data_IF_763580132603
#
_entry.id   IF_763580132603
#
_cell.length_a   1.000
_cell.length_b   1.000
_cell.length_c   1.000
_cell.angle_alpha   90.00
_cell.angle_beta   90.00
_cell.angle_gamma   90.00
#
_symmetry.space_group_name_H-M   'P 1'
#
loop_
_entity.id
_entity.type
_entity.pdbx_description
1 polymer ?
#
# COMPACT_ATOMS: atom_id res chain seq x y z
N UNK A 1 -8.30 16.16 -39.95
CA UNK A 1 -6.72 17.25 -39.18
C UNK A 1 -6.86 16.42 -37.64
N UNK A 2 -5.25 16.06 -38.07
CA UNK A 2 -5.03 15.59 -36.78
C UNK A 2 -5.24 16.76 -35.85
N UNK A 3 -5.78 16.93 -34.59
CA UNK A 3 -5.50 18.03 -33.24
C UNK A 3 -4.68 17.49 -32.76
N UNK A 4 -3.23 18.39 -32.61
CA UNK A 4 -2.57 17.83 -31.50
C UNK A 4 -3.32 17.69 -30.11
N UNK A 5 -2.59 16.38 -29.09
CA UNK A 5 -2.48 16.38 -27.94
C UNK A 5 -2.56 17.67 -26.72
N UNK A 6 -1.36 18.47 -27.24
CA UNK A 6 -1.07 19.54 -26.39
C UNK A 6 -1.01 20.86 -27.74
N UNK A 7 -1.22 21.39 -27.77
CA UNK A 7 -1.35 22.39 -29.01
C UNK A 7 0.28 23.22 -28.73
N UNK A 8 1.31 23.09 -29.33
CA UNK A 8 2.94 23.52 -29.36
C UNK A 8 3.51 22.43 -28.77
N UNK A 9 3.07 21.56 -28.76
CA UNK A 9 3.97 20.16 -28.22
C UNK A 9 4.17 19.34 -29.20
N UNK A 10 5.01 18.08 -29.70
CA UNK A 10 4.82 17.01 -30.35
C UNK A 10 4.46 16.06 -29.71
N UNK A 11 3.68 15.38 -30.17
CA UNK A 11 2.49 14.44 -29.50
C UNK A 11 3.24 13.19 -28.88
N UNK A 12 4.26 12.85 -29.18
CA UNK A 12 4.62 11.96 -28.16
C UNK A 12 5.44 12.39 -26.99
N UNK A 13 5.60 13.72 -26.99
CA UNK A 13 6.35 14.45 -26.01
C UNK A 13 5.06 14.65 -24.83
N UNK A 14 3.66 15.07 -25.76
CA UNK A 14 2.69 15.70 -24.91
C UNK A 14 1.96 14.18 -24.03
N UNK A 15 2.01 13.09 -24.66
CA UNK A 15 1.65 11.67 -24.09
C UNK A 15 2.80 11.62 -22.80
N UNK A 16 4.07 11.70 -23.29
CA UNK A 16 5.23 11.33 -22.28
C UNK A 16 4.87 12.25 -21.32
N UNK A 17 4.21 13.52 -21.11
CA UNK A 17 4.21 14.76 -20.28
C UNK A 17 3.09 14.52 -19.11
N UNK A 18 1.87 13.56 -20.39
CA UNK A 18 0.16 13.01 -19.34
C UNK A 18 0.70 11.73 -18.55
N UNK A 19 1.59 10.95 -19.56
CA UNK A 19 1.98 9.94 -18.51
C UNK A 19 2.45 9.93 -17.33
N UNK A 20 3.72 10.74 -17.28
CA UNK A 20 4.74 11.49 -16.04
C UNK A 20 3.33 12.06 -15.00
N UNK A 21 2.25 12.27 -15.32
CA UNK A 21 1.64 12.85 -13.94
C UNK A 21 1.10 11.53 -13.09
N UNK A 22 1.12 11.99 -11.94
CA UNK A 22 0.85 10.90 -10.98
C UNK A 22 -1.04 10.47 -11.18
N UNK A 23 -1.24 8.98 -11.12
CA UNK A 23 -1.83 8.72 -11.57
C UNK A 23 -3.45 8.75 -10.63
N UNK A 24 -3.32 9.70 -9.21
CA UNK A 24 -3.99 10.01 -8.80
C UNK A 24 -5.31 11.11 -9.38
N UNK A 25 -3.88 12.14 -10.16
CA UNK A 25 -4.84 13.37 -11.33
C UNK A 25 -5.20 13.17 -12.36
N UNK A 26 -5.58 11.77 -13.01
CA UNK A 26 -5.78 11.23 -14.12
C UNK A 26 -7.50 12.03 -14.30
N UNK A 27 -8.00 11.43 -12.95
CA UNK A 27 -9.47 12.31 -13.13
C UNK A 27 -9.75 13.70 -13.05
N UNK A 28 -8.51 14.50 -12.94
CA UNK A 28 -8.52 15.52 -14.10
C UNK A 28 -8.19 15.71 -15.14
N UNK A 29 -7.22 15.36 -14.94
CA UNK A 29 -6.88 15.10 -17.06
C UNK A 29 -8.28 14.68 -17.76
N UNK A 30 -8.84 13.86 -17.60
CA UNK A 30 -10.14 13.14 -18.38
C UNK A 30 -10.91 14.43 -18.28
N UNK A 31 -11.44 15.56 -17.22
CA UNK A 31 -12.26 16.07 -17.11
C UNK A 31 -11.57 17.39 -18.19
N UNK A 32 -10.67 17.49 -18.62
CA UNK A 32 -9.96 18.74 -19.75
C UNK A 32 -10.63 18.56 -21.08
N UNK A 33 -10.86 17.35 -21.55
CA UNK A 33 -11.31 16.80 -23.18
C UNK A 33 -12.03 15.56 -22.85
N UNK A 34 -12.59 15.53 -24.22
CA UNK A 34 -13.07 14.02 -24.19
C UNK A 34 -12.31 13.57 -25.19
N UNK A 35 -11.19 14.24 -26.41
CA UNK A 35 -9.65 13.27 -26.48
C UNK A 35 -9.32 13.01 -25.70
N UNK A 36 -8.80 13.89 -24.40
CA UNK A 36 -7.71 13.46 -23.61
C UNK A 36 -8.87 12.04 -22.44
N UNK A 37 -9.76 12.24 -22.15
CA UNK A 37 -10.60 11.02 -21.50
C UNK A 37 -10.21 10.06 -21.97
N UNK A 38 -10.76 9.52 -23.56
CA UNK A 38 -10.61 8.52 -24.27
C UNK A 38 -9.62 8.13 -24.64
N UNK A 39 -8.58 8.72 -24.78
CA UNK A 39 -6.88 8.57 -25.12
C UNK A 39 -6.26 8.08 -23.18
N UNK A 40 -6.24 9.01 -22.38
CA UNK A 40 -6.58 8.20 -20.97
C UNK A 40 -6.88 6.74 -20.68
N UNK A 41 -8.55 6.29 -21.08
CA UNK A 41 -8.98 5.63 -21.01
C UNK A 41 -8.66 3.84 -21.80
N UNK A 42 -7.75 4.58 -22.94
CA UNK A 42 -7.47 3.55 -23.68
C UNK A 42 -6.37 2.53 -23.09
N UNK A 43 -6.40 1.42 -23.40
CA UNK A 43 -5.83 0.38 -23.26
C UNK A 43 -3.95 0.27 -23.92
N UNK A 44 -4.04 1.43 -24.74
CA UNK A 44 -2.58 1.83 -25.52
C UNK A 44 -1.63 2.48 -24.77
N UNK A 45 -2.89 3.72 -23.87
CA UNK A 45 -2.16 4.74 -22.89
C UNK A 45 -1.87 3.88 -21.74
N UNK A 46 -2.66 2.86 -21.56
CA UNK A 46 -2.07 2.17 -20.11
C UNK A 46 -0.77 1.18 -20.13
N UNK A 47 -0.69 0.92 -21.63
CA UNK A 47 0.36 -0.05 -22.11
C UNK A 47 1.98 1.11 -22.20
N UNK A 48 1.39 2.39 -22.72
CA UNK A 48 2.42 3.08 -22.86
C UNK A 48 2.83 3.69 -21.55
N UNK A 49 2.14 3.93 -20.64
CA UNK A 49 2.73 4.21 -19.15
C UNK A 49 3.86 3.21 -18.32
N UNK A 50 2.93 1.88 -18.43
CA UNK A 50 3.36 0.88 -17.84
C UNK A 50 4.92 0.36 -18.88
N UNK A 51 5.04 0.64 -20.21
CA UNK A 51 6.45 0.54 -20.38
C UNK A 51 7.04 1.49 -20.23
N UNK A 52 6.88 2.71 -19.97
CA UNK A 52 8.14 4.07 -19.73
C UNK A 52 8.15 4.20 -17.96
N UNK A 53 7.59 2.96 -16.90
CA UNK A 53 7.86 3.54 -16.05
C UNK A 53 7.06 4.70 -15.24
N UNK A 54 5.65 5.14 -15.69
CA UNK A 54 4.99 5.93 -15.62
C UNK A 54 3.78 5.29 -14.36
N UNK A 55 3.56 4.13 -13.80
CA UNK A 55 2.88 3.51 -13.00
C UNK A 55 2.60 4.10 -11.68
N UNK A 56 4.24 5.16 -11.01
CA UNK A 56 4.13 5.72 -9.46
C UNK A 56 4.22 4.49 -8.90
N UNK A 57 4.96 4.80 -7.74
CA UNK A 57 4.91 4.39 -6.10
C UNK A 57 3.54 4.72 -5.32
N UNK A 58 2.92 3.86 -4.79
CA UNK A 58 1.83 3.95 -4.15
C UNK A 58 1.57 2.64 -2.57
N UNK A 59 1.53 3.14 -1.76
CA UNK A 59 0.95 2.21 -0.21
C UNK A 59 -0.40 2.18 -0.49
N UNK A 60 -0.85 1.11 -0.82
CA UNK A 60 -2.25 0.81 -0.44
C UNK A 60 -2.79 0.23 1.18
N UNK A 61 -4.10 1.09 1.61
CA UNK A 61 -4.21 0.96 3.00
C UNK A 61 -5.54 0.54 3.18
N UNK A 62 -6.13 -0.29 4.14
CA UNK A 62 -7.48 -0.85 4.15
C UNK A 62 -7.07 -0.40 6.01
N UNK A 63 -8.17 0.02 6.65
CA UNK A 63 -8.37 0.49 7.73
C UNK A 63 -9.43 -0.12 8.82
N UNK A 64 -9.91 -0.20 9.73
CA UNK A 64 -10.73 -1.15 10.78
C UNK A 64 -11.84 0.16 10.40
N UNK A 65 -11.75 1.31 10.44
CA UNK A 65 -13.25 2.34 10.48
C UNK A 65 -13.56 2.99 8.82
N UNK A 66 -12.84 2.11 7.65
CA UNK A 66 -12.87 2.50 6.40
C UNK A 66 -14.44 1.81 6.04
N UNK A 67 -14.84 1.20 6.66
CA UNK A 67 -16.50 0.41 5.87
C UNK A 67 -15.45 -0.65 4.50
N UNK A 68 -14.67 -0.72 4.50
CA UNK A 68 -13.33 -1.69 3.41
C UNK A 68 -13.53 -0.91 2.03
N UNK A 69 -13.63 0.26 2.53
CA UNK A 69 -12.87 1.65 1.56
C UNK A 69 -11.43 1.27 1.87
N UNK A 70 -10.95 0.85 0.70
CA UNK A 70 -9.36 1.01 0.29
C UNK A 70 -8.71 2.20 -0.17
N UNK A 71 -7.73 3.02 0.77
CA UNK A 71 -7.18 4.53 0.17
C UNK A 71 -5.59 4.01 -0.19
N UNK A 72 -5.56 4.72 -1.38
CA UNK A 72 -3.82 4.77 -1.41
C UNK A 72 -3.49 6.04 -1.23
N UNK A 73 -2.14 5.66 -0.92
CA UNK A 73 -0.69 7.11 -0.30
C UNK A 73 -0.13 7.43 -2.19
N UNK A 74 -0.30 8.13 -2.67
CA UNK A 74 0.82 8.73 -3.32
C UNK A 74 2.18 9.79 -2.72
N UNK A 75 3.48 8.98 -2.61
CA UNK A 75 4.50 9.76 -2.10
C UNK A 75 4.65 10.79 -2.59
N UNK A 76 4.92 10.92 -4.32
CA UNK A 76 5.21 12.06 -5.07
C UNK A 76 4.57 13.37 -4.94
N UNK A 77 2.94 12.84 -4.82
CA UNK A 77 2.12 13.85 -4.66
C UNK A 77 1.70 14.31 -3.28
N UNK A 78 2.29 13.71 -2.05
CA UNK A 78 2.22 14.02 -0.79
C UNK A 78 0.31 13.95 -0.38
N UNK A 79 -0.09 12.66 -1.07
CA UNK A 79 -1.42 12.95 -0.82
C UNK A 79 -1.99 11.33 -1.38
N UNK A 80 -3.55 11.46 -0.44
CA UNK A 80 -4.51 10.28 -0.30
C UNK A 80 -5.58 10.14 -1.38
N UNK A 81 -5.68 9.24 -1.93
CA UNK A 81 -6.70 9.03 -2.93
C UNK A 81 -7.67 7.53 -2.47
N UNK A 82 -8.73 7.86 -2.36
CA UNK A 82 -9.84 6.71 -2.48
C UNK A 82 -10.09 6.06 -3.36
N UNK A 83 -9.71 4.26 -3.15
CA UNK A 83 -10.14 3.52 -4.30
C UNK A 83 -11.43 3.49 -4.85
N UNK A 84 -11.78 2.64 -5.90
CA UNK A 84 -13.15 2.59 -6.06
C UNK A 84 -13.59 1.47 -5.11
N UNK A 85 -14.96 1.65 -4.46
CA UNK A 85 -15.30 0.54 -3.48
C UNK A 85 -15.37 -1.13 -4.28
N UNK A 86 -15.23 -1.87 -3.50
CA UNK A 86 -15.33 -2.86 -4.30
C UNK A 86 -17.10 -3.67 -4.12
N UNK A 87 -17.06 -4.07 -5.87
CA UNK A 87 -18.20 -4.51 -6.08
C UNK A 87 -18.87 -5.74 -5.79
N UNK A 88 -20.04 -6.65 -5.02
CA UNK A 88 -20.65 -7.18 -5.15
C UNK A 88 -20.63 -7.61 -3.09
N UNK A 89 -21.15 -8.92 -3.39
CA UNK A 89 -21.19 -9.54 -1.47
C UNK A 89 -20.20 -8.80 -0.10
N UNK A 90 -19.19 -9.09 -0.99
CA UNK A 90 -18.10 -8.32 -0.37
C UNK A 90 -18.18 -7.01 0.49
N UNK A 91 -19.85 -6.90 0.74
CA UNK A 91 -20.14 -5.97 1.59
C UNK A 91 -20.35 -5.84 2.80
N UNK A 92 -20.93 -7.12 2.63
CA UNK A 92 -21.72 -7.05 3.90
C UNK A 92 -20.88 -7.75 4.93
N UNK A 93 -20.23 -6.62 5.89
CA UNK A 93 -19.27 -6.64 7.27
C UNK A 93 -17.96 -6.45 6.99
N UNK A 94 -17.33 -6.24 8.07
CA UNK A 94 -16.18 -6.11 7.95
C UNK A 94 -15.05 -7.14 7.74
N UNK A 95 -14.36 -6.87 7.03
CA UNK A 95 -13.20 -7.86 6.44
C UNK A 95 -11.85 -7.77 6.89
N UNK A 96 -11.55 -8.67 7.40
CA UNK A 96 -10.40 -8.89 8.63
C UNK A 96 -9.54 -10.24 8.22
N UNK A 97 -8.65 -10.44 8.88
CA UNK A 97 -7.32 -11.69 8.59
C UNK A 97 -7.30 -11.95 7.66
N UNK A 98 -6.78 -11.08 6.35
CA UNK A 98 -6.73 -11.85 5.02
C UNK A 98 -5.28 -11.14 4.55
N UNK A 99 -5.14 -11.15 3.55
CA UNK A 99 -3.75 -10.80 3.38
C UNK A 99 -3.42 -10.18 1.88
N UNK A 100 -2.90 -9.11 2.03
CA UNK A 100 -2.49 -8.05 0.68
C UNK A 100 -1.10 -7.92 0.22
N UNK A 101 -0.76 -7.88 -1.24
CA UNK A 101 0.45 -8.04 -1.53
C UNK A 101 0.17 -7.18 -2.94
N UNK A 102 1.41 -6.87 -3.27
CA UNK A 102 1.21 -6.22 -4.72
C UNK A 102 2.40 -6.96 -5.82
N UNK A 103 1.79 -7.59 -6.88
CA UNK A 103 2.54 -7.97 -7.46
C UNK A 103 2.38 -7.90 -9.42
N UNK A 104 2.93 -8.09 -10.61
CA UNK A 104 3.07 -7.20 -11.97
C UNK A 104 2.05 -5.95 -11.92
N UNK A 105 2.14 -4.64 -10.67
CA UNK A 105 1.78 -3.78 -10.97
C UNK A 105 -0.18 -3.81 -10.44
N UNK A 106 -0.07 -4.55 -9.72
CA UNK A 106 -1.62 -5.08 -8.98
C UNK A 106 -1.62 -5.40 -7.67
N UNK A 107 -2.58 -5.17 -7.03
CA UNK A 107 -2.77 -5.18 -5.84
C UNK A 107 -4.14 -6.40 -5.51
N UNK A 108 -3.15 -7.60 -5.05
CA UNK A 108 -4.05 -8.71 -4.79
C UNK A 108 -4.77 -8.39 -3.22
N UNK A 109 -5.84 -9.01 -2.81
CA UNK A 109 -6.49 -8.85 -1.60
C UNK A 109 -6.87 -10.27 -1.79
N UNK A 110 -6.28 -11.40 -0.48
CA UNK A 110 -6.59 -12.94 -0.53
C UNK A 110 -7.12 -12.98 1.19
N UNK A 111 -8.40 -14.05 0.44
CA UNK A 111 -8.74 -14.67 1.82
C UNK A 111 -9.30 -13.71 2.86
N UNK A 112 -9.19 -14.03 4.07
CA UNK A 112 -9.92 -13.31 5.01
C UNK A 112 -11.38 -13.93 5.81
N UNK A 113 -11.51 -12.89 6.14
CA UNK A 113 -13.04 -13.28 7.12
C UNK A 113 -13.69 -12.05 6.85
N UNK A 114 -15.25 -12.50 6.98
CA UNK A 114 -16.20 -11.36 7.41
C UNK A 114 -16.81 -11.72 8.38
N UNK A 115 -16.95 -10.19 9.04
CA UNK A 115 -18.13 -9.90 10.42
C UNK A 115 -18.68 -9.31 10.25
N UNK A 116 -20.54 -9.52 10.70
CA UNK A 116 -21.55 -8.75 10.78
C UNK A 116 -21.23 -7.52 11.32
N UNK A 117 -21.49 -6.14 10.83
CA UNK A 117 -21.56 -4.58 11.10
C UNK A 117 -22.31 -4.83 12.34
N UNK A 118 -23.10 -5.23 12.16
CA UNK A 118 -24.71 -5.22 13.21
C UNK A 118 -24.57 -6.29 14.89
N UNK A 119 -24.00 -5.28 15.81
CA UNK A 119 -23.85 -6.49 16.91
C UNK A 119 -25.11 -6.98 17.67
N UNK A 120 -26.32 -6.53 17.10
CA UNK A 120 -27.66 -7.01 17.62
C UNK A 120 -27.46 -8.16 16.91
N UNK A 121 -27.14 -8.94 15.98
CA UNK A 121 -27.27 -10.09 15.63
C UNK A 121 -26.36 -10.90 16.26
N UNK A 122 -26.79 -12.28 16.99
CA UNK A 122 -25.65 -13.20 17.60
C UNK A 122 -24.54 -13.71 16.83
N UNK A 123 -23.95 -13.58 17.60
CA UNK A 123 -22.34 -13.68 17.00
C UNK A 123 -22.61 -15.42 16.47
N UNK A 124 -23.09 -14.91 14.53
CA UNK A 124 -22.59 -15.76 14.18
C UNK A 124 -21.03 -16.12 13.45
N UNK A 125 -20.63 -17.13 13.48
CA UNK A 125 -19.39 -17.46 13.12
C UNK A 125 -18.59 -16.68 12.08
N UNK A 126 -17.55 -16.23 12.20
CA UNK A 126 -16.89 -15.23 11.06
C UNK A 126 -16.99 -16.12 9.63
N UNK A 127 -17.42 -15.57 8.57
CA UNK A 127 -17.04 -15.84 7.62
C UNK A 127 -15.80 -16.34 7.21
N UNK A 128 -15.14 -17.10 6.66
CA UNK A 128 -13.85 -17.30 6.21
C UNK A 128 -13.96 -17.49 4.43
N UNK A 129 -13.05 -16.63 3.90
CA UNK A 129 -13.28 -16.68 2.32
C UNK A 129 -11.76 -17.32 1.53
N UNK A 130 -12.14 -17.98 0.40
CA UNK A 130 -11.56 -18.61 -0.34
C UNK A 130 -11.29 -17.76 -0.90
N UNK A 131 -11.49 -16.17 -1.74
CA UNK A 131 -12.09 -15.36 -2.49
C UNK A 131 -10.41 -14.17 -2.75
N UNK A 132 -10.15 -14.02 -3.90
CA UNK A 132 -9.74 -13.47 -4.65
C UNK A 132 -9.89 -12.23 -5.31
N UNK A 133 -9.07 -11.18 -5.01
CA UNK A 133 -9.58 -9.46 -5.44
C UNK A 133 -8.13 -9.15 -5.98
N UNK A 134 -8.46 -8.50 -7.21
CA UNK A 134 -7.96 -7.48 -8.01
C UNK A 134 -8.22 -6.51 -7.97
N UNK A 135 -7.13 -5.02 -7.57
CA UNK A 135 -7.39 -4.05 -7.86
C UNK A 135 -5.95 -3.77 -9.24
N UNK A 136 -6.59 -3.39 -10.15
CA UNK A 136 -5.92 -2.53 -11.43
C UNK A 136 -5.56 -1.55 -11.38
N UNK A 137 -4.61 -0.20 -11.04
CA UNK A 137 -4.80 1.30 -10.74
C UNK A 137 -4.71 1.51 -12.04
N UNK A 138 -4.56 0.90 -12.84
CA UNK A 138 -4.58 1.91 -14.81
C UNK A 138 -5.76 1.76 -14.68
N UNK A 139 -6.85 0.77 -14.69
CA UNK A 139 -8.29 0.56 -14.99
C UNK A 139 -9.23 1.40 -13.84
N UNK A 140 -8.46 1.33 -12.51
CA UNK A 140 -9.42 1.71 -11.21
C UNK A 140 -10.16 1.03 -10.89
N UNK A 141 -9.92 -0.64 -11.03
CA UNK A 141 -11.46 -1.38 -11.31
C UNK A 141 -10.79 -2.84 -10.67
N UNK A 142 -11.34 -3.02 -9.22
CA UNK A 142 -11.64 -4.35 -9.15
C UNK A 142 -12.31 -5.40 -9.87
N UNK A 143 -12.00 -6.29 -9.48
CA UNK A 143 -11.54 -7.95 -10.57
C UNK A 143 -11.85 -8.78 -9.54
N UNK A 144 -12.50 -10.04 -9.64
CA UNK A 144 -12.10 -11.37 -9.03
C UNK A 144 -11.25 -11.84 -9.55
N UNK A 145 -10.05 -12.60 -9.08
CA UNK A 145 -9.72 -13.83 -10.15
C UNK A 145 -9.74 -15.16 -9.30
N UNK A 146 -8.60 -16.08 -9.76
CA UNK A 146 -8.92 -17.14 -9.61
C UNK A 146 -9.18 -17.50 -7.82
N UNK A 147 -10.13 -18.15 -7.17
CA UNK A 147 -10.14 -18.49 -5.90
C UNK A 147 -9.08 -19.39 -5.74
N UNK A 148 -8.55 -19.56 -3.82
CA UNK A 148 -8.10 -20.27 -3.15
C UNK A 148 -8.39 -21.70 -3.11
N UNK A 149 -7.98 -23.01 -3.39
CA UNK A 149 -8.78 -24.40 -3.18
C UNK A 149 -8.67 -24.66 -1.80
N UNK A 150 -8.72 -23.87 -0.47
CA UNK A 150 -8.55 -23.52 0.51
C UNK A 150 -9.00 -22.06 1.10
N UNK A 151 -10.15 -22.14 2.04
CA UNK A 151 -10.57 -20.80 2.72
C UNK A 151 -9.72 -20.51 3.87
N UNK A 152 -9.22 -19.73 3.91
CA UNK A 152 -8.10 -19.09 5.09
C UNK A 152 -8.31 -17.75 5.55
N UNK A 153 -7.98 -17.80 6.70
CA UNK A 153 -7.98 -15.93 7.13
C UNK A 153 -6.69 -16.55 8.11
N UNK A 154 -5.97 -14.83 8.73
CA UNK A 154 -4.71 -14.77 9.79
C UNK A 154 -4.06 -15.94 8.94
N UNK A 155 -3.38 -15.54 7.50
CA UNK A 155 -2.53 -17.15 7.05
C UNK A 155 -1.03 -16.00 6.72
N UNK A 156 -0.25 -16.70 6.38
CA UNK A 156 1.03 -16.28 5.91
C UNK A 156 0.80 -16.22 4.49
N UNK A 157 1.53 -15.06 3.81
CA UNK A 157 1.55 -14.81 2.33
C UNK A 157 3.16 -13.77 2.26
N UNK A 158 3.41 -14.65 0.96
CA UNK A 158 4.50 -13.32 0.63
C UNK A 158 4.48 -13.60 -0.98
N UNK A 159 5.31 -12.88 -1.71
CA UNK A 159 5.25 -13.28 -2.88
C UNK A 159 7.15 -13.03 -3.03
N UNK A 160 7.31 -14.42 -4.21
CA UNK A 160 8.44 -15.33 -4.60
C UNK A 160 8.54 -15.21 -6.00
N UNK A 161 9.54 -14.20 -6.82
CA UNK A 161 9.56 -14.19 -8.13
C UNK A 161 8.58 -14.37 -8.96
N UNK A 162 7.47 -13.21 -8.77
CA UNK A 162 6.22 -13.20 -9.60
C UNK A 162 5.27 -13.92 -9.10
N UNK A 163 5.60 -14.84 -8.01
CA UNK A 163 4.35 -15.83 -7.54
C UNK A 163 4.08 -15.67 -6.06
N UNK A 164 2.43 -15.67 -5.75
CA UNK A 164 2.40 -15.61 -4.26
C UNK A 164 2.01 -16.88 -3.80
N UNK A 165 2.92 -16.57 -2.50
CA UNK A 165 2.67 -18.04 -1.84
C UNK A 165 1.95 -18.05 -0.85
N UNK A 166 0.95 -19.00 -0.03
CA UNK A 166 0.11 -18.72 1.28
C UNK A 166 0.24 -20.28 1.81
N UNK A 167 0.35 -20.14 3.06
CA UNK A 167 0.55 -21.16 4.10
C UNK A 167 -0.16 -21.01 5.77
N UNK A 168 -0.83 -22.21 6.05
CA UNK A 168 -1.37 -22.00 6.94
C UNK A 168 -2.72 -21.21 7.65
N UNK A 169 -2.87 -20.53 8.47
CA UNK A 169 -3.98 -19.68 8.92
C UNK A 169 -5.19 -20.53 9.40
N UNK A 170 -5.94 -20.00 9.69
CA UNK A 170 -7.41 -20.59 10.55
C UNK A 170 -8.44 -20.98 9.55
N UNK A 171 -9.48 -21.87 9.68
CA UNK A 171 -10.50 -22.45 8.64
C UNK A 171 -11.41 -23.21 9.87
N UNK A 172 -12.97 -22.41 9.50
CA UNK A 172 -13.87 -23.36 10.19
C UNK A 172 -13.60 -24.93 10.43
N UNK A 173 -13.16 -25.82 10.07
CA UNK A 173 -12.84 -27.22 9.79
C UNK A 173 -11.40 -27.68 10.86
N UNK A 174 -10.80 -26.65 11.28
CA UNK A 174 -9.43 -26.91 12.06
C UNK A 174 -9.75 -25.44 13.08
N UNK A 175 -9.23 -26.50 14.88
CA UNK A 175 -8.83 -25.94 15.60
C UNK A 175 -7.60 -25.95 15.77
N UNK A 176 -6.79 -26.74 15.02
CA UNK A 176 -5.10 -26.26 15.33
C UNK A 176 -4.74 -25.70 14.09
N UNK A 177 -5.05 -24.63 13.45
CA UNK A 177 -4.31 -24.01 12.14
C UNK A 177 -4.21 -25.27 11.13
N UNK A 178 -4.18 -24.90 9.64
CA UNK A 178 -3.71 -25.87 8.67
C UNK A 178 -1.85 -25.61 8.78
N UNK A 179 -2.04 -26.70 7.85
CA UNK A 179 -0.97 -26.97 7.17
C UNK A 179 -0.53 -27.33 5.93
N UNK A 180 -1.95 -26.89 5.28
CA UNK A 180 -1.95 -26.52 4.09
C UNK A 180 -1.14 -25.44 3.27
N UNK A 181 -0.60 -25.34 2.09
CA UNK A 181 0.48 -24.28 1.04
C UNK A 181 -0.23 -24.09 -0.17
N UNK A 182 -0.50 -22.95 -0.70
CA UNK A 182 -0.77 -22.74 -2.07
C UNK A 182 0.25 -22.30 -2.74
N UNK A 183 0.66 -21.78 -3.68
CA UNK A 183 0.82 -20.75 -4.90
C UNK A 183 -0.01 -20.17 -5.81
N UNK A 184 -0.26 -19.55 -6.20
CA UNK A 184 -0.60 -18.86 -7.36
C UNK A 184 0.17 -17.82 -8.16
N UNK A 185 -0.61 -18.15 -9.45
CA UNK A 185 0.41 -17.79 -10.15
C UNK A 185 -0.45 -16.89 -11.71
N UNK A 186 -0.05 -15.29 -11.44
CA UNK A 186 -1.06 -14.42 -11.70
C UNK A 186 -0.89 -14.21 -13.17
N UNK A 187 -0.23 -14.98 -13.77
CA UNK A 187 0.15 -14.84 -15.16
C UNK A 187 -0.83 -16.17 -15.94
N UNK A 188 -0.91 -17.15 -15.61
CA UNK A 188 -1.59 -18.42 -15.38
C UNK A 188 -3.35 -18.12 -15.02
N UNK A 189 -3.65 -16.96 -14.15
CA UNK A 189 -4.61 -17.55 -12.98
C UNK A 189 -4.99 -18.41 -12.45
N UNK A 190 -3.76 -19.38 -11.73
CA UNK A 190 -4.19 -20.50 -11.21
C UNK A 190 -3.51 -20.57 -10.17
N UNK A 191 -4.57 -20.87 -9.09
CA UNK A 191 -3.37 -21.60 -7.44
C UNK A 191 -2.78 -23.52 -7.72
N UNK A 192 -1.85 -23.72 -7.24
CA UNK A 192 -1.49 -24.90 -7.39
C UNK A 192 -1.38 -25.02 -5.75
N UNK A 193 -1.51 -26.58 -5.66
CA UNK A 193 -0.88 -27.32 -4.09
C UNK A 193 0.78 -27.56 -3.77
N UNK A 194 1.21 -27.07 -2.59
CA UNK A 194 2.21 -26.99 -2.25
C UNK A 194 2.55 -28.20 -1.38
N UNK A 195 3.42 -28.91 -1.25
CA UNK A 195 3.92 -30.07 0.05
C UNK A 195 3.26 -29.10 1.69
N UNK A 196 2.30 -30.16 2.17
CA UNK A 196 2.08 -29.55 3.31
C UNK A 196 3.26 -28.88 4.32
N UNK A 197 3.05 -28.27 5.19
CA UNK A 197 3.47 -27.54 6.03
C UNK A 197 4.14 -28.84 7.32
N UNK A 198 5.06 -29.03 7.87
CA UNK A 198 5.72 -29.81 9.16
C UNK A 198 4.61 -29.68 10.00
N UNK A 199 4.07 -28.84 10.68
CA UNK A 199 3.51 -28.68 11.57
C UNK A 199 2.52 -27.43 11.03
N UNK A 200 0.64 -27.83 11.73
CA UNK A 200 -0.20 -26.66 10.98
C UNK A 200 -0.03 -25.51 11.99
N UNK A 201 -0.31 -24.22 11.62
CA UNK A 201 0.37 -23.18 11.92
C UNK A 201 -1.09 -22.31 11.97
N UNK A 202 -1.76 -21.71 13.36
CA UNK A 202 -2.74 -20.18 12.66
C UNK A 202 -1.78 -19.03 13.50
N UNK A 203 -2.69 -18.02 13.17
CA UNK A 203 -2.27 -16.35 13.11
C UNK A 203 -0.64 -16.36 12.57
N UNK A 204 -0.45 -16.81 11.20
CA UNK A 204 0.70 -16.54 10.70
C UNK A 204 1.63 -15.15 10.41
N UNK A 205 2.61 -15.54 9.66
CA UNK A 205 3.11 -14.32 8.93
C UNK A 205 3.78 -14.96 8.01
N UNK A 206 3.55 -14.16 7.03
CA UNK A 206 4.59 -14.38 5.86
C UNK A 206 5.72 -13.56 5.52
N UNK A 207 6.58 -14.24 5.40
CA UNK A 207 7.78 -13.48 4.28
C UNK A 207 8.82 -13.71 3.39
N UNK A 208 8.94 -13.34 2.75
CA UNK A 208 10.17 -13.42 1.15
C UNK A 208 11.46 -13.09 1.59
N UNK A 209 12.01 -14.24 2.23
CA UNK A 209 13.45 -13.61 2.37
C UNK A 209 14.46 -14.71 1.62
N UNK A 210 15.48 -13.89 1.10
CA UNK A 210 16.48 -15.19 0.24
C UNK A 210 15.82 -16.10 -0.79
N UNK A 211 15.21 -15.72 -1.43
CA UNK A 211 14.28 -16.38 -2.27
C UNK A 211 13.32 -17.82 -1.57
N UNK A 212 13.45 -17.89 -0.21
CA UNK A 212 12.29 -18.88 0.29
C UNK A 212 11.25 -17.85 0.98
N UNK A 213 10.01 -18.90 1.28
CA UNK A 213 8.94 -18.66 2.08
C UNK A 213 8.82 -18.71 3.27
N UNK A 214 9.01 -17.71 4.50
CA UNK A 214 9.43 -18.01 5.75
C UNK A 214 7.99 -18.06 6.50
N UNK A 215 7.36 -19.07 7.27
CA UNK A 215 6.33 -18.84 7.60
C UNK A 215 6.42 -18.82 9.34
N UNK A 216 5.80 -17.65 10.37
CA UNK A 216 6.31 -17.31 11.51
C UNK A 216 5.22 -17.90 12.02
N UNK A 217 4.49 -18.11 13.47
CA UNK A 217 3.38 -18.47 13.80
C UNK A 217 3.37 -17.18 15.02
N UNK A 218 2.66 -16.25 15.17
CA UNK A 218 1.87 -15.74 16.15
C UNK A 218 1.40 -16.60 17.58
N UNK A 219 1.62 -17.82 17.53
CA UNK A 219 1.71 -18.79 18.46
C UNK A 219 2.70 -18.72 19.62
N UNK A 220 2.93 -18.06 20.35
CA UNK A 220 4.19 -17.94 21.14
C UNK A 220 3.40 -17.94 22.39
N UNK A 221 3.47 -19.25 22.96
CA UNK A 221 3.41 -19.72 24.54
C UNK A 221 3.64 -20.42 24.97
N UNK A 222 3.91 -21.67 24.45
CA UNK A 222 3.74 -23.42 24.60
C UNK A 222 5.48 -23.44 24.85
N UNK A 223 5.98 -22.91 23.53
CA UNK A 223 7.97 -23.23 23.41
C UNK A 223 8.68 -22.18 24.16
N UNK A 224 9.96 -22.68 24.49
CA UNK A 224 10.72 -21.70 24.85
C UNK A 224 11.69 -21.10 23.47
N UNK A 225 11.43 -22.07 21.99
CA UNK A 225 11.73 -21.53 20.99
C UNK A 225 11.05 -21.29 19.93
N UNK A 226 11.60 -20.03 19.09
CA UNK A 226 10.57 -19.89 18.08
C UNK A 226 10.87 -20.40 16.72
N UNK A 227 10.26 -21.53 16.32
CA UNK A 227 10.12 -22.71 15.31
C UNK A 227 9.39 -21.66 13.74
N UNK A 228 10.69 -21.52 12.90
CA UNK A 228 9.78 -20.77 11.54
C UNK A 228 9.75 -21.73 10.41
N UNK A 229 8.88 -21.78 9.91
CA UNK A 229 8.46 -23.20 8.49
C UNK A 229 8.98 -22.62 7.44
N UNK A 230 10.13 -22.95 6.63
CA UNK A 230 10.69 -22.27 5.94
C UNK A 230 10.30 -23.03 4.40
N UNK A 231 9.99 -22.48 3.38
CA UNK A 231 9.73 -23.42 1.76
C UNK A 231 10.62 -22.79 1.53
N UNK A 232 11.31 -23.99 0.40
CA UNK A 232 12.44 -23.31 -1.02
C UNK A 232 11.64 -23.89 -1.94
N UNK A 233 11.30 -22.59 -2.75
CA UNK A 233 10.88 -22.93 -4.23
C UNK A 233 11.46 -23.89 -5.20
N UNK A 234 12.45 -23.68 -5.13
CA UNK A 234 13.91 -24.69 -6.03
C UNK A 234 13.61 -25.63 -5.86
N UNK A 235 13.55 -26.62 -4.58
CA UNK A 235 13.61 -27.96 -4.17
C UNK A 235 12.34 -27.99 -3.32
N UNK A 236 11.17 -27.65 -4.00
CA UNK A 236 9.87 -28.16 -3.38
C UNK A 236 9.52 -28.76 -2.08
N UNK A 237 10.77 -27.98 -1.13
CA UNK A 237 10.47 -29.00 0.35
C UNK A 237 10.14 -27.82 1.09
N UNK A 238 9.93 -28.18 2.69
CA UNK A 238 9.55 -27.32 4.04
C UNK A 238 10.98 -27.71 4.84
N UNK A 239 11.72 -27.11 5.31
CA UNK A 239 12.38 -27.19 6.91
C UNK A 239 11.69 -26.72 8.23
N UNK A 240 12.25 -27.02 9.13
CA UNK A 240 12.09 -25.92 10.38
C UNK A 240 12.95 -25.67 10.33
N UNK A 241 13.02 -24.40 11.18
CA UNK A 241 14.11 -23.41 11.73
C UNK A 241 14.20 -22.76 13.19
N UNK A 242 15.17 -22.41 13.58
CA UNK A 242 14.77 -22.35 15.32
C UNK A 242 15.28 -20.69 15.53
N UNK A 243 14.56 -20.01 16.19
CA UNK A 243 15.41 -18.55 16.61
C UNK A 243 15.58 -17.91 15.09
N UNK A 244 15.89 -17.79 14.25
CA UNK A 244 16.10 -17.44 13.13
C UNK A 244 15.79 -15.49 13.05
N UNK A 245 14.45 -15.44 13.51
CA UNK A 245 13.61 -14.12 13.68
C UNK A 245 14.24 -13.67 15.20
N UNK A 246 14.36 -12.68 14.94
CA UNK A 246 14.60 -11.70 16.45
C UNK A 246 13.22 -11.03 17.84
N UNK A 247 12.25 -12.20 17.61
CA UNK A 247 10.87 -11.89 17.96
C UNK A 247 11.03 -12.18 19.45
N UNK A 248 10.16 -11.53 20.56
CA UNK A 248 10.21 -11.62 21.72
C UNK A 248 8.97 -12.27 21.87
N UNK A 249 8.32 -12.58 23.08
CA UNK A 249 7.04 -13.41 23.39
C UNK A 249 5.90 -12.40 23.16
N UNK A 250 6.12 -11.57 22.40
CA UNK A 250 4.98 -10.30 22.38
C UNK A 250 4.34 -9.89 20.93
N UNK A 251 4.58 -11.16 19.86
CA UNK A 251 4.52 -10.87 18.54
C UNK A 251 3.12 -10.66 18.10
N UNK A 252 2.39 -10.19 18.46
CA UNK A 252 1.33 -9.93 17.88
C UNK A 252 1.29 -8.54 17.17
N UNK A 253 2.59 -8.20 17.19
CA UNK A 253 2.78 -6.54 16.58
C UNK A 253 4.10 -7.00 15.79
N UNK A 254 4.64 -7.88 15.84
CA UNK A 254 5.68 -7.91 14.97
C UNK A 254 5.41 -7.91 13.49
N UNK A 255 5.72 -6.85 12.57
CA UNK A 255 5.66 -6.39 11.06
C UNK A 255 6.48 -6.03 10.90
N UNK A 256 6.83 -7.06 9.61
CA UNK A 256 8.43 -7.30 8.60
C UNK A 256 7.86 -6.59 7.61
N UNK A 257 9.08 -5.92 6.64
CA UNK A 257 9.36 -5.51 5.41
C UNK A 257 10.35 -5.64 4.89
N UNK A 258 10.45 -5.84 3.80
CA UNK A 258 11.51 -5.96 2.63
C UNK A 258 12.47 -4.66 2.27
N UNK A 259 13.23 -3.73 2.72
CA UNK A 259 13.96 -2.60 1.98
C UNK A 259 15.30 -2.41 2.07
N UNK A 260 15.27 -1.58 0.48
CA UNK A 260 16.52 -1.73 0.35
C UNK A 260 17.66 -3.73 0.13
N UNK A 261 16.85 -4.14 0.05
CA UNK A 261 17.67 -5.29 -0.40
C UNK A 261 17.23 -6.51 1.35
N UNK A 262 17.01 -5.31 2.71
CA UNK A 262 17.33 -5.78 3.88
C UNK A 262 16.33 -6.03 4.45
N UNK A 263 15.59 -6.84 5.23
CA UNK A 263 14.61 -7.24 5.97
C UNK A 263 14.71 -6.02 7.71
N UNK A 264 13.92 -5.45 7.36
CA UNK A 264 12.73 -4.44 9.11
C UNK A 264 12.17 -5.37 9.72
N UNK A 265 12.27 -5.42 11.07
CA UNK A 265 10.77 -5.45 12.08
C UNK A 265 11.08 -4.85 12.92
N UNK A 266 9.50 -4.59 13.36
CA UNK A 266 9.57 -3.53 14.63
C UNK A 266 9.44 -4.83 16.17
N UNK A 267 10.38 -5.05 16.88
CA UNK A 267 10.07 -5.69 18.07
C UNK A 267 10.29 -5.32 19.38
N UNK A 268 10.07 -5.77 20.13
CA UNK A 268 9.77 -5.37 21.44
C UNK A 268 8.64 -4.42 21.93
N UNK A 269 7.48 -5.42 22.06
CA UNK A 269 6.25 -4.61 23.41
C UNK A 269 7.18 -3.53 23.97
N UNK A 270 6.52 -2.50 23.81
CA UNK A 270 7.17 -0.76 24.78
C UNK A 270 8.26 -0.09 24.54
N UNK A 271 8.95 -0.77 23.85
CA UNK A 271 10.01 -0.18 23.29
C UNK A 271 10.18 0.33 21.55
N UNK A 272 8.91 -0.56 20.94
CA UNK A 272 8.98 -0.19 19.45
C UNK A 272 9.94 -0.22 18.71
N UNK A 273 11.33 -1.09 19.12
CA UNK A 273 12.39 -1.40 18.34
C UNK A 273 12.23 -1.75 17.04
N UNK A 274 13.04 -1.45 16.11
CA UNK A 274 13.40 -1.38 14.62
C UNK A 274 14.67 -2.31 14.45
N UNK A 275 14.50 -3.47 14.19
CA UNK A 275 15.51 -4.25 14.02
C UNK A 275 15.92 -4.71 12.39
N UNK A 276 16.96 -4.45 12.33
CA UNK A 276 17.92 -5.27 10.99
C UNK A 276 18.32 -6.32 11.25
N UNK A 277 18.81 -7.19 10.02
CA UNK A 277 19.91 -8.19 9.80
C UNK A 277 20.32 -8.30 8.42
N UNK A 278 22.01 -7.99 8.35
CA UNK A 278 22.27 -8.31 7.13
C UNK A 278 22.07 -8.97 6.70
N UNK A 279 22.98 -8.84 4.69
CA UNK A 279 21.90 -10.48 4.21
C UNK A 279 22.88 -11.51 4.34
N UNK A 280 23.92 -11.27 4.86
CA UNK A 280 25.22 -12.80 4.98
C UNK A 280 24.15 -13.51 6.03
N UNK A 281 24.51 -14.71 5.81
CA UNK A 281 24.48 -16.44 6.57
C UNK A 281 24.85 -16.22 7.56
N UNK A 282 24.10 -15.79 9.07
CA UNK A 282 24.26 -16.26 10.26
C UNK A 282 24.36 -14.62 10.93
N UNK A 283 24.25 -13.25 10.01
CA UNK A 283 24.54 -12.06 10.95
C UNK A 283 23.73 -12.01 11.77
N UNK A 284 24.13 -11.50 12.93
CA UNK A 284 23.48 -10.93 14.25
C UNK A 284 22.32 -9.61 13.53
N UNK A 285 21.26 -9.85 14.40
CA UNK A 285 20.09 -8.33 14.81
C UNK A 285 20.24 -7.76 15.26
N UNK A 286 20.66 -6.09 14.57
CA UNK A 286 20.93 -5.59 15.50
C UNK A 286 20.10 -4.40 15.11
N UNK A 287 19.49 -3.15 16.18
CA UNK A 287 18.53 -2.10 16.03
C UNK A 287 18.83 -1.06 15.03
N UNK A 288 18.34 -0.56 15.16
CA UNK A 288 18.57 0.93 14.20
C UNK A 288 18.16 2.19 14.66
N UNK A 289 16.86 1.70 15.11
CA UNK A 289 16.10 2.96 16.06
C UNK A 289 15.13 2.23 16.36
N UNK A 290 13.94 3.02 16.94
CA UNK A 290 13.11 2.81 17.18
C UNK A 290 11.22 3.71 16.34
N UNK A 291 10.39 3.08 16.68
CA UNK A 291 8.99 4.24 15.61
C UNK A 291 8.72 5.21 16.81
N UNK A 292 8.86 6.01 16.51
CA UNK A 292 8.28 7.71 17.69
C UNK A 292 7.71 7.40 18.05
N UNK A 293 7.09 7.47 19.81
CA UNK A 293 5.94 7.66 20.53
C UNK A 293 5.40 8.63 20.22
N UNK A 294 3.98 8.92 20.80
CA UNK A 294 3.17 9.72 20.27
C UNK A 294 2.88 10.71 21.27
N UNK A 295 2.98 11.77 21.31
CA UNK A 295 2.62 13.11 22.53
C UNK A 295 0.96 13.59 21.73
N UNK A 296 0.08 13.61 22.16
CA UNK A 296 -1.24 13.52 22.40
C UNK A 296 -1.10 15.89 22.54
N UNK A 297 -0.96 15.53 23.92
CA UNK A 297 -0.24 17.06 24.34
C UNK A 297 0.72 16.99 24.95
N UNK A 298 0.94 18.76 25.55
CA UNK A 298 2.29 18.70 26.14
C UNK A 298 2.73 18.80 27.10
N UNK A 299 1.63 18.14 28.05
CA UNK A 299 1.38 17.45 29.59
C UNK A 299 1.13 15.90 29.74
N UNK A 300 1.27 15.34 28.47
CA UNK A 300 1.20 14.17 28.65
C UNK A 300 2.33 12.94 28.56
N UNK A 301 2.25 11.86 28.80
CA UNK A 301 3.86 11.09 28.66
C UNK A 301 3.85 10.64 27.26
N UNK A 302 5.05 10.64 26.54
CA UNK A 302 4.93 9.82 25.15
C UNK A 302 4.12 8.45 25.39
N UNK A 303 3.35 7.75 24.23
CA UNK A 303 2.53 6.93 24.47
C UNK A 303 2.98 6.06 23.25
N UNK A 304 3.19 4.84 22.97
CA UNK A 304 3.08 3.88 22.32
C UNK A 304 2.16 3.59 20.96
N UNK A 305 2.43 3.63 19.85
CA UNK A 305 1.47 3.29 18.72
C UNK A 305 1.12 1.70 18.97
N UNK A 306 0.36 1.15 18.58
CA UNK A 306 -0.06 0.10 18.44
C UNK A 306 -0.75 -0.40 17.16
N UNK A 307 -1.11 -1.81 16.12
CA UNK A 307 -2.40 -1.81 15.19
C UNK A 307 -2.14 -0.38 14.19
N UNK A 308 -0.70 -0.25 14.24
CA UNK A 308 -0.31 0.45 13.04
C UNK A 308 -0.06 0.07 11.96
N UNK A 309 0.14 0.11 10.67
CA UNK A 309 0.51 0.05 9.78
C UNK A 309 2.36 0.02 9.19
N UNK A 310 3.01 -1.36 8.97
CA UNK A 310 4.42 -0.87 8.94
C UNK A 310 5.07 -1.20 6.81
N UNK A 311 5.25 -0.37 5.96
CA UNK A 311 5.42 -0.70 4.96
C UNK A 311 6.88 -0.35 4.32
N UNK A 312 7.29 -0.52 3.47
CA UNK A 312 8.39 -0.25 2.81
C UNK A 312 8.13 0.35 1.44
N UNK A 313 8.52 1.19 0.56
CA UNK A 313 8.38 1.83 -0.29
C UNK A 313 9.81 2.18 -0.77
N UNK A 314 10.68 2.18 -1.91
CA UNK A 314 11.71 2.33 -1.86
C UNK A 314 12.73 2.15 -1.55
N UNK A 315 13.40 2.89 -0.57
CA UNK A 315 14.35 2.96 0.02
C UNK A 315 13.92 3.28 1.49
N UNK A 316 12.62 3.64 1.48
CA UNK A 316 12.49 4.13 3.04
C UNK A 316 11.56 3.44 3.18
N UNK A 317 11.28 3.63 4.89
CA UNK A 317 10.14 2.79 5.82
C UNK A 317 9.05 3.69 6.58
N UNK A 318 7.52 3.52 6.37
CA UNK A 318 6.71 4.02 6.57
C UNK A 318 5.96 3.32 7.56
N UNK A 319 5.34 4.39 8.32
CA UNK A 319 5.12 3.87 9.66
C UNK A 319 3.48 4.58 9.59
N UNK A 320 2.35 3.99 9.37
CA UNK A 320 1.01 4.55 9.10
C UNK A 320 -0.21 4.17 10.19
N UNK A 321 -0.72 5.42 10.32
CA UNK A 321 -2.03 5.05 11.60
C UNK A 321 -1.59 4.32 12.78
N UNK A 322 -2.75 3.65 13.29
CA UNK A 322 -2.40 2.84 14.59
C UNK A 322 -3.29 3.51 15.86
N UNK A 323 -2.96 3.03 16.96
CA UNK A 323 -4.14 3.14 18.43
C UNK A 323 -2.91 3.61 19.10
N UNK A 324 -3.22 4.80 20.13
CA UNK A 324 -2.63 4.61 21.40
C UNK A 324 -3.51 4.51 22.94
N UNK A 325 -3.39 4.07 23.82
CA UNK A 325 -4.15 4.02 25.05
C UNK A 325 -3.83 5.39 25.76
N UNK A 326 -4.58 5.83 25.83
CA UNK A 326 -4.54 7.48 26.69
C UNK A 326 -5.34 7.46 28.02
N UNK A 327 -4.29 7.19 29.22
CA UNK A 327 -5.03 7.06 30.64
C UNK A 327 -6.01 8.40 31.22
N UNK A 328 -7.25 8.21 31.48
CA UNK A 328 -7.46 9.10 31.94
C UNK A 328 -6.82 9.32 33.61
N UNK A 329 -6.35 10.59 33.85
CA UNK A 329 -6.12 11.25 35.36
C UNK A 329 -6.82 11.18 36.61
N UNK A 330 -8.45 11.02 35.93
CA UNK A 330 -9.24 11.08 37.18
C UNK A 330 -9.35 9.69 37.88
N UNK A 331 -8.43 9.12 38.53
CA UNK A 331 -8.88 8.10 39.37
C UNK A 331 -9.31 6.95 39.06
N UNK A 332 -10.14 6.60 38.07
CA UNK A 332 -11.10 5.65 37.61
C UNK A 332 -10.59 3.98 37.32
N UNK A 333 -9.21 4.49 36.46
CA UNK A 333 -8.75 3.34 35.80
C UNK A 333 -9.17 3.05 34.53
N UNK A 334 -10.07 4.36 34.00
CA UNK A 334 -10.59 4.45 32.81
C UNK A 334 -9.23 4.56 31.25
N UNK A 335 -9.49 4.09 30.48
CA UNK A 335 -8.46 4.12 29.66
C UNK A 335 -9.42 4.77 28.44
N UNK A 336 -8.85 5.67 27.23
CA UNK A 336 -9.59 5.86 25.76
C UNK A 336 -8.24 5.23 24.84
N UNK A 337 -9.13 4.87 23.52
CA UNK A 337 -8.49 4.45 22.37
C UNK A 337 -8.25 5.87 21.79
N UNK A 338 -7.29 6.69 21.19
CA UNK A 338 -6.67 7.50 20.81
C UNK A 338 -6.36 6.74 18.63
N UNK A 339 -7.29 7.47 18.12
CA UNK A 339 -6.98 6.96 16.83
C UNK A 339 -5.90 7.75 16.21
N UNK A 340 -4.91 7.08 15.36
CA UNK A 340 -3.73 7.88 14.55
C UNK A 340 -4.70 8.52 13.42
N UNK A 341 -4.14 9.64 12.62
CA UNK A 341 -3.79 9.36 11.54
C UNK A 341 -3.04 9.95 10.64
N UNK A 342 -0.92 9.69 11.56
CA UNK A 342 -0.04 10.05 11.33
C UNK A 342 0.53 9.28 10.57
N UNK A 343 0.90 9.68 9.43
CA UNK A 343 1.93 9.13 8.31
C UNK A 343 3.60 9.74 8.50
N UNK A 344 4.60 8.85 8.68
CA UNK A 344 5.57 8.80 9.46
C UNK A 344 6.54 8.09 8.39
N UNK A 345 7.72 8.60 7.78
CA UNK A 345 8.69 8.04 6.39
C UNK A 345 9.85 7.98 7.47
N UNK A 346 10.84 7.14 7.54
CA UNK A 346 12.47 7.45 7.38
C UNK A 346 13.18 6.32 6.41
N UNK A 347 14.16 6.97 6.23
CA UNK A 347 15.43 6.12 5.34
C UNK A 347 16.20 5.47 6.23
N UNK A 348 16.05 4.40 6.54
CA UNK A 348 16.70 3.12 7.63
C UNK A 348 17.79 3.15 7.55
N UNK A 349 19.19 3.62 6.20
CA UNK A 349 20.10 3.70 6.08
C UNK A 349 20.98 4.85 6.96
N UNK A 350 20.08 5.80 6.92
CA UNK A 350 20.27 7.46 7.93
C UNK A 350 21.06 6.81 9.09
N UNK A 351 21.58 7.49 9.76
CA UNK A 351 21.99 7.20 11.00
C UNK A 351 22.56 9.12 11.41
N UNK A 352 21.96 9.48 12.46
CA UNK A 352 20.60 8.77 13.37
C UNK A 352 19.60 8.91 12.39
N UNK A 353 18.92 7.64 12.87
CA UNK A 353 17.07 7.63 12.26
C UNK A 353 16.84 8.95 12.56
N UNK A 354 16.69 9.44 11.10
CA UNK A 354 15.18 10.74 11.17
C UNK A 354 14.00 10.42 10.43
N UNK A 355 13.14 10.65 11.42
CA UNK A 355 11.86 10.26 10.65
C UNK A 355 10.96 12.03 10.59
N UNK A 356 10.28 12.18 9.20
CA UNK A 356 9.50 13.25 8.52
C UNK A 356 8.20 12.58 8.90
N UNK A 357 7.16 13.18 9.08
CA UNK A 357 5.59 13.33 8.57
C UNK A 357 5.52 13.64 7.58
N UNK A 358 4.42 13.25 6.69
CA UNK A 358 4.09 13.40 5.65
C UNK A 358 2.71 13.69 5.48
N UNK A 359 1.62 13.58 4.71
CA UNK A 359 0.65 13.79 5.14
C UNK A 359 -0.34 13.25 5.57
N UNK A 360 -1.10 13.44 6.82
CA UNK A 360 -2.34 12.82 7.62
C UNK A 360 -3.13 11.56 6.65
N UNK A 361 -3.72 10.18 7.11
CA UNK A 361 -4.74 10.17 6.59
C UNK A 361 -6.13 10.52 7.10
N UNK A 362 -6.87 10.72 5.93
CA UNK A 362 -8.10 11.68 6.33
C UNK A 362 -9.38 10.95 6.14
N UNK A 363 -10.38 11.85 7.35
CA UNK A 363 -11.66 10.62 7.57
C UNK A 363 -11.66 9.57 7.74
N UNK A 364 -12.10 8.38 7.57
CA UNK A 364 -12.20 7.06 7.95
C UNK A 364 -11.00 6.38 8.37
N UNK A 365 -10.34 6.92 7.24
CA UNK A 365 -9.11 5.99 6.94
C UNK A 365 -8.18 6.17 8.25
N UNK A 366 -8.15 6.71 9.38
CA UNK A 366 -7.54 6.69 10.23
C UNK A 366 -7.63 5.70 11.13
N UNK A 367 -6.82 5.38 12.44
CA UNK A 367 -6.86 4.02 13.03
C UNK A 367 -6.03 3.27 13.16
N UNK A 368 -6.46 1.73 13.77
CA UNK A 368 -6.20 0.31 13.14
C UNK A 368 -5.51 0.16 11.64
N UNK A 369 -4.71 -0.50 11.02
CA UNK A 369 -4.51 -0.82 9.75
C UNK A 369 -4.83 -2.29 9.92
N UNK A 370 -5.57 -2.65 8.82
CA UNK A 370 -6.07 -3.98 8.88
C UNK A 370 -5.36 -4.81 7.36
N UNK A 371 -4.80 -3.80 6.22
CA UNK A 371 -4.26 -4.45 5.24
C UNK A 371 -3.20 -3.05 5.19
N UNK A 372 -1.90 -3.77 4.67
CA UNK A 372 -0.97 -2.73 3.92
C UNK A 372 -0.03 -2.98 2.84
N UNK A 373 -0.04 -2.88 1.44
CA UNK A 373 0.68 -3.15 0.59
C UNK A 373 1.19 -2.27 -0.04
N UNK A 374 2.68 -2.45 -0.41
CA UNK A 374 3.86 -1.12 -1.44
C UNK A 374 3.55 -1.67 -2.59
N UNK A 375 2.77 -0.94 -3.29
CA UNK A 375 3.56 -0.67 -5.23
C UNK A 375 4.39 -0.25 -5.88
N UNK A 376 5.75 -0.83 -6.07
CA UNK A 376 6.89 0.05 -6.19
C UNK A 376 6.90 -0.08 -8.13
N UNK A 377 6.96 1.00 -8.69
CA UNK A 377 7.08 0.84 -10.31
C UNK A 377 8.45 -0.06 -10.52
N UNK A 378 8.45 -0.72 -10.74
CA UNK A 378 9.69 -1.70 -11.69
C UNK A 378 10.18 -0.53 -13.11
N UNK A 379 11.03 0.25 -12.39
CA UNK A 379 12.22 0.39 -13.70
C UNK A 379 13.11 -0.71 -14.27
N UNK A 380 12.95 -0.91 -15.41
CA UNK A 380 13.70 -1.54 -16.06
C UNK A 380 15.12 -0.52 -16.51
N UNK A 381 15.73 -1.08 -15.63
CA UNK A 381 16.98 -0.23 -15.41
C UNK A 381 18.04 -0.15 -16.70
N UNK A 382 17.83 -0.32 -18.07
CA UNK A 382 18.98 -0.31 -18.94
C UNK A 382 18.53 0.32 -19.86
N UNK A 383 17.42 1.61 -19.82
CA UNK A 383 17.45 2.10 -20.61
C UNK A 383 16.67 3.70 -20.82
N UNK A 384 16.58 3.65 -18.76
CA UNK A 384 16.23 5.05 -18.63
C UNK A 384 16.50 6.09 -18.19
N UNK A 385 18.10 5.80 -18.50
CA UNK A 385 18.73 7.08 -17.41
C UNK A 385 19.53 8.59 -17.73
N UNK A 386 19.30 8.16 -19.45
CA UNK A 386 19.24 9.24 -20.51
C UNK A 386 18.56 10.34 -20.59
N UNK A 387 16.88 9.87 -20.58
CA UNK A 387 15.61 10.98 -20.74
C UNK A 387 14.59 11.29 -19.36
N UNK A 388 15.07 10.11 -18.50
CA UNK A 388 14.11 9.99 -17.63
C UNK A 388 14.48 11.93 -16.60
N UNK A 389 15.40 12.63 -16.56
CA UNK A 389 16.08 13.21 -15.67
C UNK A 389 15.69 14.54 -16.39
N UNK A 390 14.87 14.65 -17.18
CA UNK A 390 15.02 15.94 -18.05
C UNK A 390 13.28 16.80 -18.00
N UNK A 391 12.87 16.09 -17.50
CA UNK A 391 11.15 16.51 -17.66
C UNK A 391 10.55 16.00 -16.02
N UNK A 392 10.13 17.71 -15.58
CA UNK A 392 9.84 17.56 -14.77
C UNK A 392 8.17 18.21 -14.64
N UNK A 393 7.53 17.47 -13.83
CA UNK A 393 5.86 17.89 -13.83
C UNK A 393 5.57 18.58 -12.91
N UNK A 394 5.58 20.03 -12.79
CA UNK A 394 4.76 20.45 -11.73
C UNK A 394 3.04 20.92 -11.69
N UNK A 395 2.47 19.89 -10.94
CA UNK A 395 1.15 20.91 -10.80
C UNK A 395 1.23 21.98 -10.09
N UNK A 396 0.93 23.34 -10.83
CA UNK A 396 0.58 24.38 -9.95
C UNK A 396 -1.17 24.59 -9.66
N UNK A 397 -1.53 24.55 -8.63
CA UNK A 397 -2.59 25.38 -8.11
C UNK A 397 -3.44 24.97 -8.95
N UNK A 398 -4.77 24.42 -8.58
CA UNK A 398 -5.99 24.75 -9.25
C UNK A 398 -7.00 25.69 -7.93
N UNK A 399 -6.65 26.94 -8.75
CA UNK A 399 -7.36 28.03 -7.78
C UNK A 399 -8.89 28.07 -8.54
N UNK A 400 -10.00 27.72 -7.77
CA UNK A 400 -11.45 27.97 -8.01
C UNK A 400 -11.63 29.64 -8.12
N UNK A 401 -11.86 30.48 -8.43
CA UNK A 401 -12.24 31.55 -8.33
C UNK A 401 -14.29 31.87 -8.94
N UNK A 402 -14.68 31.58 -8.13
CA UNK A 402 -16.10 32.69 -8.07
C UNK A 402 -15.92 34.11 -8.22
N UNK A 403 -16.33 34.48 -9.38
CA UNK A 403 -16.51 35.58 -9.05
C UNK A 403 -18.27 36.17 -8.87
N UNK A 404 -18.70 36.23 -7.78
CA UNK A 404 -20.03 36.79 -7.39
C UNK A 404 -19.77 38.69 -8.20
N UNK A 405 -20.56 38.54 -9.26
CA UNK A 405 -21.20 39.88 -9.47
C UNK A 405 -22.68 39.47 -9.18
N UNK A 406 -22.79 41.58 -8.40
CA UNK A 406 -23.66 41.73 -7.42
C UNK A 406 -25.00 41.32 -8.22
N UNK A 407 -25.86 40.73 -7.42
CA UNK A 407 -28.06 40.90 -7.60
C UNK A 407 -28.43 40.42 -8.81
N UNK A 408 -28.04 39.04 -9.12
CA UNK A 408 -29.31 38.32 -9.87
C UNK A 408 -29.15 36.59 -9.66
N UNK A 409 -30.21 35.71 -9.01
CA UNK A 409 -29.27 34.21 -9.63
C UNK A 409 -29.96 34.02 -10.99
N UNK A 410 -28.65 33.70 -11.57
CA UNK A 410 -28.29 32.79 -12.47
C UNK A 410 -27.17 31.76 -12.57
N UNK A 411 -27.73 29.96 -12.12
CA UNK A 411 -26.70 29.37 -12.30
C UNK A 411 -25.90 29.26 -13.37
N UNK A 412 -25.14 29.97 -13.57
CA UNK A 412 -23.99 29.79 -15.15
C UNK A 412 -22.54 29.27 -14.80
N UNK A 413 -21.68 28.25 -14.87
CA UNK A 413 -20.64 28.78 -15.47
C UNK A 413 -19.58 28.53 -14.01
N UNK A 414 -18.89 27.46 -13.66
CA UNK A 414 -18.13 27.11 -12.58
C UNK A 414 -16.75 27.26 -13.77
N UNK A 415 -16.12 28.58 -14.52
CA UNK A 415 -14.78 28.21 -14.94
C UNK A 415 -13.57 27.46 -13.59
N UNK A 416 -13.10 26.04 -14.26
CA UNK A 416 -12.27 25.81 -13.36
C UNK A 416 -10.97 25.85 -14.55
N UNK A 417 -9.71 26.66 -13.93
CA UNK A 417 -8.49 26.77 -14.49
C UNK A 417 -7.27 25.97 -13.75
N UNK A 418 -7.14 25.17 -14.93
CA UNK A 418 -6.32 24.56 -14.90
C UNK A 418 -4.40 24.74 -15.17
N UNK A 419 -3.70 24.84 -14.78
CA UNK A 419 -2.22 25.51 -14.65
C UNK A 419 -1.55 24.23 -15.03
N UNK A 420 -0.71 23.87 -15.97
CA UNK A 420 -0.01 22.71 -15.86
C UNK A 420 1.62 23.55 -16.37
N UNK A 421 2.69 23.67 -15.05
CA UNK A 421 3.86 23.76 -15.57
C UNK A 421 5.00 22.71 -15.91
N UNK A 422 5.20 22.62 -16.87
CA UNK A 422 6.14 21.63 -17.55
C UNK A 422 7.12 22.24 -18.56
N UNK A 423 8.29 21.55 -17.10
CA UNK A 423 10.09 21.70 -17.24
C UNK A 423 10.34 20.80 -18.14
N UNK A 424 10.65 21.78 -19.52
CA UNK A 424 10.98 21.00 -20.56
C UNK A 424 12.61 21.58 -21.04
N UNK A 425 14.04 20.99 -21.09
CA UNK A 425 14.96 21.87 -21.25
C UNK A 425 15.04 21.49 -22.46
N UNK A 426 15.03 22.96 -23.41
CA UNK A 426 15.30 23.14 -24.35
C UNK A 426 16.48 22.61 -24.59
N UNK A 427 17.50 22.71 -25.66
CA UNK A 427 18.49 21.63 -26.74
C UNK A 427 19.37 22.82 -26.52
N UNK A 428 19.31 23.87 -25.99
CA UNK A 428 20.10 25.31 -25.21
C UNK A 428 20.62 25.06 -23.56
N UNK A 429 19.63 24.30 -23.11
CA UNK A 429 19.81 24.78 -21.79
C UNK A 429 18.86 25.93 -20.96
N UNK A 430 18.26 26.66 -21.59
CA UNK A 430 17.87 28.08 -21.16
C UNK A 430 16.05 27.77 -21.57
N UNK A 431 15.01 26.84 -21.29
CA UNK A 431 13.98 27.44 -21.35
C UNK A 431 12.70 26.60 -20.59
N UNK A 432 11.66 27.78 -19.56
CA UNK A 432 10.75 26.73 -19.04
C UNK A 432 9.27 27.15 -19.81
N UNK A 433 8.44 25.96 -20.24
CA UNK A 433 6.97 26.21 -20.88
C UNK A 433 6.08 25.90 -19.93
N UNK A 434 5.32 27.47 -19.91
CA UNK A 434 4.34 27.38 -18.53
C UNK A 434 2.91 27.30 -19.68
N UNK A 435 2.00 26.46 -19.54
CA UNK A 435 1.07 25.99 -20.36
C UNK A 435 -0.25 25.95 -19.34
N UNK A 436 -1.10 27.58 -19.34
CA UNK A 436 -2.65 27.16 -19.07
C UNK A 436 -3.76 27.20 -19.84
N UNK A 437 -4.74 26.22 -19.48
CA UNK A 437 -6.14 26.49 -20.41
C UNK A 437 -7.42 26.66 -19.28
N UNK A 438 -8.05 27.50 -19.91
CA UNK A 438 -9.69 27.58 -19.39
C UNK A 438 -10.13 26.98 -19.73
N UNK A 439 -11.58 26.43 -19.40
CA UNK A 439 -12.83 25.28 -19.78
C UNK A 439 -13.48 26.16 -21.06
N UNK A 440 -13.32 27.30 -21.27
CA UNK A 440 -14.20 28.35 -22.36
C UNK A 440 -12.92 28.74 -23.55
N UNK A 441 -11.45 28.62 -23.78
CA UNK A 441 -10.86 29.22 -24.13
C UNK A 441 -9.80 28.21 -24.64
N UNK A 442 -9.27 28.57 -25.54
CA UNK A 442 -7.79 27.77 -26.29
C UNK A 442 -6.93 28.17 -24.92
N UNK A 443 -5.62 27.01 -25.58
CA UNK A 443 -4.60 26.81 -24.83
C UNK A 443 -3.77 28.42 -24.72
N UNK A 444 -2.77 28.95 -23.61
CA UNK A 444 -2.09 30.20 -23.74
C UNK A 444 -1.17 29.42 -23.78
N UNK A 445 0.15 29.70 -24.13
CA UNK A 445 1.53 29.34 -23.74
C UNK A 445 2.52 31.09 -23.25
N UNK A 446 2.78 30.88 -22.40
CA UNK A 446 3.64 31.46 -21.94
C UNK A 446 5.19 31.64 -22.35
#
# INVERSE_FOLDING_TARGET
MHQPIIPGLPDDLALLCLAKVSHGYHGLLESVSKSWRDMIRSADYAHYRAKHGCCGDWLFVLTEQSNNQWVAFDPEADRWHPLPKVSGDCSVGQHFGFSCVCVYNRLLVIGGSYAPLDSSVPIQRPLITDNVLQFDPFKKQWTSVARMRTPRSHFACSVISGKVYVAGGRNLSCTKGLALAEVYDPLTDKWEELPPMPTPLMDCLGLSYKGKFHVLSDQVGLSETNITQVFNPSINTWCSMEDIWPFSRAMQFAVQVMCDGRVYTVVDWGESLIKTRDSEEGGEWYTVGSVPSVILTTHTRALEAFSYGFASLRDELYILGGKVLKWEEAGAGRFDIVRLDLVRVCNPVARPLKWKETRPMCGPACGSILGCASLEEEIERDNAIVMANAITVNIAWVSVFSRRRNGHSDIHGRHVWLAFEFSVPLEDGTGWISLMKNSSSGWLAF
#
